data_IF_375350150646
#
_entry.id   IF_375350150646
#
_cell.length_a   1.000
_cell.length_b   1.000
_cell.length_c   1.000
_cell.angle_alpha   90.00
_cell.angle_beta   90.00
_cell.angle_gamma   90.00
#
_symmetry.space_group_name_H-M   'P 1'
#
loop_
_entity.id
_entity.type
_entity.pdbx_description
1 polymer ?
#
# COMPACT_ATOMS: atom_id res chain seq x y z
N UNK A 1 -5.44 16.62 -9.35
CA UNK A 1 -5.37 17.99 -10.31
C UNK A 1 -4.30 18.56 -10.93
N UNK A 2 -3.69 18.91 -11.51
CA UNK A 2 -2.36 19.91 -11.61
C UNK A 2 -2.69 20.72 -12.72
N UNK A 3 -2.12 21.83 -12.76
CA UNK A 3 -2.07 22.95 -13.35
C UNK A 3 -1.26 24.16 -13.06
N UNK A 4 -0.59 24.75 -14.50
CA UNK A 4 0.56 25.29 -14.63
C UNK A 4 -0.02 26.94 -15.71
N UNK A 5 0.29 28.02 -15.39
CA UNK A 5 0.12 28.87 -15.43
C UNK A 5 1.21 29.35 -17.16
N UNK A 6 0.51 29.65 -18.53
CA UNK A 6 0.76 29.53 -19.42
C UNK A 6 2.72 30.08 -19.65
N UNK A 7 2.84 31.51 -18.66
CA UNK A 7 4.02 31.54 -18.74
C UNK A 7 5.35 30.99 -17.62
N UNK A 8 4.84 29.86 -17.28
CA UNK A 8 5.81 28.78 -16.36
C UNK A 8 5.90 27.51 -17.25
N UNK A 9 5.07 27.70 -18.11
CA UNK A 9 5.10 26.31 -19.59
C UNK A 9 5.99 27.17 -20.79
N UNK A 10 6.34 28.33 -20.85
CA UNK A 10 7.22 29.17 -21.66
C UNK A 10 8.74 29.31 -21.14
N UNK A 11 8.58 29.09 -19.84
CA UNK A 11 10.17 29.36 -19.14
C UNK A 11 10.74 27.68 -18.98
N UNK A 12 12.32 27.99 -19.86
CA UNK A 12 13.12 26.94 -20.08
C UNK A 12 13.33 26.71 -18.48
N UNK A 13 13.37 25.04 -18.02
CA UNK A 13 13.33 25.04 -16.99
C UNK A 13 14.47 23.83 -17.42
N UNK A 14 15.77 23.99 -15.98
CA UNK A 14 16.92 22.82 -15.62
C UNK A 14 15.96 21.30 -15.68
N UNK A 15 16.27 20.45 -16.49
CA UNK A 15 15.70 19.30 -16.40
C UNK A 15 14.95 18.96 -17.28
N UNK A 16 14.41 19.46 -18.65
CA UNK A 16 13.02 19.51 -19.83
C UNK A 16 11.77 20.50 -19.26
N UNK A 17 11.20 19.78 -20.05
CA UNK A 17 9.84 20.25 -20.44
C UNK A 17 9.29 19.96 -19.26
N UNK A 18 8.56 21.20 -18.16
CA UNK A 18 8.22 21.56 -16.79
C UNK A 18 6.48 20.21 -17.10
N UNK A 19 5.85 20.61 -17.93
CA UNK A 19 4.68 19.76 -18.20
C UNK A 19 4.75 18.31 -17.89
N UNK A 20 5.92 17.70 -18.44
CA UNK A 20 6.33 16.75 -18.59
C UNK A 20 6.53 15.79 -17.37
N UNK A 21 7.58 16.37 -16.98
CA UNK A 21 8.25 16.13 -15.22
C UNK A 21 6.85 16.03 -14.43
N UNK A 22 6.26 16.97 -14.35
CA UNK A 22 4.96 16.83 -13.43
C UNK A 22 3.59 15.73 -13.64
N UNK A 23 3.13 15.59 -15.32
CA UNK A 23 2.81 14.36 -15.63
C UNK A 23 3.61 13.50 -14.73
N UNK A 24 4.37 12.94 -15.25
CA UNK A 24 4.97 11.60 -14.38
C UNK A 24 5.10 11.98 -13.06
N UNK A 25 5.59 12.82 -12.12
CA UNK A 25 5.16 12.64 -11.08
C UNK A 25 3.71 12.54 -10.61
N UNK A 26 2.74 12.99 -10.77
CA UNK A 26 1.43 13.01 -10.22
C UNK A 26 0.54 11.74 -11.31
N UNK A 27 1.31 10.79 -12.31
CA UNK A 27 0.71 9.40 -12.30
C UNK A 27 1.63 8.68 -10.99
N UNK A 28 2.39 8.78 -10.47
CA UNK A 28 3.25 8.19 -9.26
C UNK A 28 2.61 8.30 -8.09
N UNK A 29 2.05 9.69 -7.95
CA UNK A 29 1.30 10.17 -7.10
C UNK A 29 -0.05 9.30 -7.02
N UNK A 30 -1.01 9.65 -8.08
CA UNK A 30 -2.31 8.41 -8.46
C UNK A 30 -2.17 7.80 -7.96
N UNK A 31 -1.08 5.95 -8.55
CA UNK A 31 -1.08 5.10 -8.13
C UNK A 31 -0.67 4.57 -6.69
N UNK A 32 0.20 5.26 -6.29
CA UNK A 32 0.09 5.35 -4.67
C UNK A 32 -1.17 5.57 -4.13
N UNK A 33 -1.88 6.51 -4.54
CA UNK A 33 -3.19 6.93 -3.88
C UNK A 33 -4.05 5.92 -4.11
N UNK A 34 -4.18 4.94 -5.15
CA UNK A 34 -4.93 3.72 -5.81
C UNK A 34 -4.36 3.07 -4.82
N UNK A 35 -3.60 2.47 -4.25
CA UNK A 35 -2.36 1.49 -3.74
C UNK A 35 -3.28 1.80 -2.13
N UNK A 36 -3.15 2.72 -1.77
CA UNK A 36 -3.57 3.26 -0.21
C UNK A 36 -4.75 2.98 -0.06
N UNK A 37 -6.15 3.20 -1.16
CA UNK A 37 -7.42 3.04 -1.50
C UNK A 37 -7.64 1.35 -1.10
N UNK A 38 -6.72 1.25 -1.99
CA UNK A 38 -6.93 -0.68 -1.72
C UNK A 38 -6.76 -1.38 -0.42
N UNK A 39 -5.80 -0.62 0.45
CA UNK A 39 -5.68 -1.70 1.53
C UNK A 39 -6.16 -0.47 2.56
N UNK A 40 -7.02 0.94 2.56
CA UNK A 40 -7.01 1.62 3.79
C UNK A 40 -8.58 2.48 3.36
N UNK A 41 -8.61 2.54 2.05
CA UNK A 41 -10.18 3.03 1.49
C UNK A 41 -11.35 2.63 2.54
N UNK A 42 -12.36 3.80 2.85
CA UNK A 42 -13.20 3.19 3.61
C UNK A 42 -14.51 3.42 2.38
N UNK A 43 -15.71 2.11 2.69
CA UNK A 43 -16.69 2.33 2.06
C UNK A 43 -17.48 3.37 2.08
N UNK A 44 -17.93 4.10 1.64
CA UNK A 44 -18.82 5.14 1.51
C UNK A 44 -19.88 5.11 0.89
N UNK A 45 -20.98 5.36 0.52
CA UNK A 45 -21.79 5.47 -0.28
C UNK A 45 -23.38 6.27 -0.11
N UNK A 46 -23.49 7.38 -1.06
CA UNK A 46 -24.56 8.23 -0.74
C UNK A 46 -25.96 8.21 -2.12
N UNK A 47 -26.70 7.83 -1.28
CA UNK A 47 -28.03 7.60 -1.93
C UNK A 47 -28.52 8.78 -2.95
N UNK A 48 -28.29 9.96 -2.89
CA UNK A 48 -28.26 11.25 -2.81
C UNK A 48 -27.49 12.02 -4.03
N UNK A 49 -26.19 11.53 -3.56
CA UNK A 49 -25.13 12.39 -4.11
C UNK A 49 -23.94 11.07 -4.93
N UNK A 50 -23.42 12.06 -5.99
CA UNK A 50 -22.46 11.76 -6.64
C UNK A 50 -21.52 10.69 -6.30
N UNK A 51 -21.14 10.99 -4.75
CA UNK A 51 -19.98 10.44 -4.40
C UNK A 51 -20.12 9.21 -3.79
N UNK A 52 -19.33 8.45 -4.38
CA UNK A 52 -18.91 7.14 -3.88
C UNK A 52 -17.63 6.53 -3.88
N UNK A 53 -16.91 5.76 -2.41
CA UNK A 53 -15.81 5.57 -2.41
C UNK A 53 -15.61 4.23 -2.39
N UNK A 54 -15.21 3.06 -2.91
CA UNK A 54 -14.36 1.44 -2.70
C UNK A 54 -14.27 1.16 -1.36
N UNK A 55 -14.60 0.59 -0.89
CA UNK A 55 -14.07 0.10 0.43
C UNK A 55 -12.53 -0.59 0.28
N UNK A 56 -11.52 -0.59 1.18
CA UNK A 56 -10.20 -1.30 1.00
C UNK A 56 -10.11 -2.32 1.94
N UNK A 57 -9.11 -3.14 1.77
CA UNK A 57 -8.98 -4.19 2.63
C UNK A 57 -9.21 -4.37 3.70
N UNK A 58 -8.61 -3.15 4.77
CA UNK A 58 -9.11 -2.51 6.13
C UNK A 58 -10.53 -3.38 6.51
N UNK A 59 -11.50 -2.89 5.49
CA UNK A 59 -13.12 -2.58 5.79
C UNK A 59 -13.70 -4.03 5.43
N UNK A 60 -13.02 -4.63 4.80
CA UNK A 60 -13.66 -6.14 4.59
C UNK A 60 -13.07 -7.26 5.28
N UNK A 61 -11.52 -7.25 5.97
CA UNK A 61 -11.32 -8.14 7.10
C UNK A 61 -11.59 -7.41 8.68
N UNK A 62 -12.87 -8.10 8.94
CA UNK A 62 -13.71 -8.09 10.46
C UNK A 62 -13.31 -9.54 11.19
N UNK A 63 -13.01 -10.27 10.57
CA UNK A 63 -13.24 -11.85 11.83
C UNK A 63 -11.88 -12.07 12.15
N UNK A 64 -10.59 -12.24 11.26
CA UNK A 64 -9.45 -12.28 11.32
C UNK A 64 -8.18 -11.35 11.89
N UNK A 65 -8.81 -10.53 13.25
CA UNK A 65 -7.99 -9.63 13.14
C UNK A 65 -6.72 -10.15 15.03
N UNK A 66 -5.71 -9.70 14.41
CA UNK A 66 -4.89 -10.08 15.62
C UNK A 66 -4.52 -8.76 16.34
N UNK A 67 -4.90 -8.31 17.52
CA UNK A 67 -4.44 -6.80 18.23
C UNK A 67 -3.36 -7.44 19.00
N UNK A 68 -2.19 -6.35 18.59
CA UNK A 68 -1.23 -6.04 19.29
C UNK A 68 -1.13 -5.27 20.67
N UNK A 69 -1.48 -5.43 21.74
CA UNK A 69 -1.27 -4.42 22.74
C UNK A 69 0.03 -4.14 23.14
N UNK A 70 0.84 -3.15 22.30
CA UNK A 70 2.15 -3.17 22.53
C UNK A 70 3.32 -3.27 21.48
N UNK A 71 4.08 -4.13 21.66
CA UNK A 71 5.16 -4.40 20.73
C UNK A 71 5.13 -5.81 20.45
N UNK A 72 4.97 -6.06 18.66
CA UNK A 72 5.08 -7.09 18.49
C UNK A 72 5.71 -8.05 18.71
N UNK A 73 5.57 -9.29 19.65
CA UNK A 73 6.16 -10.61 19.82
C UNK A 73 6.01 -11.84 18.75
N UNK A 74 7.17 -12.32 19.14
CA UNK A 74 6.99 -14.03 18.45
C UNK A 74 5.94 -14.68 18.63
N UNK A 75 5.32 -14.77 19.72
CA UNK A 75 4.46 -15.68 20.56
C UNK A 75 2.96 -15.05 19.39
N UNK A 76 2.66 -13.84 19.23
CA UNK A 76 1.90 -13.10 18.83
C UNK A 76 1.70 -13.46 17.18
N UNK A 77 2.88 -13.26 16.55
CA UNK A 77 2.94 -13.02 14.89
C UNK A 77 2.94 -14.37 14.56
N UNK A 78 3.41 -15.72 15.71
CA UNK A 78 2.98 -17.25 15.25
C UNK A 78 1.52 -17.33 15.35
N UNK A 79 0.59 -16.91 16.52
CA UNK A 79 -0.68 -16.93 16.43
C UNK A 79 -1.10 -16.63 15.12
N UNK A 80 -1.13 -15.40 15.08
CA UNK A 80 -1.41 -14.39 14.00
C UNK A 80 -1.31 -15.47 12.74
N UNK A 81 -0.51 -15.60 12.31
CA UNK A 81 0.46 -16.63 10.79
C UNK A 81 -0.34 -18.20 11.05
N UNK A 82 -0.84 -18.49 12.56
CA UNK A 82 -1.82 -19.84 12.10
C UNK A 82 -2.97 -19.46 12.18
N UNK A 83 -3.67 -18.95 12.31
CA UNK A 83 -4.96 -18.29 12.43
C UNK A 83 -5.17 -18.04 10.92
N UNK A 84 -4.08 -16.75 10.10
CA UNK A 84 -4.67 -16.58 8.78
C UNK A 84 -4.16 -17.81 7.92
N UNK A 85 -3.28 -18.97 8.14
CA UNK A 85 -2.88 -19.61 7.33
C UNK A 85 -4.61 -21.30 7.58
N UNK A 86 -5.04 -20.92 8.76
CA UNK A 86 -5.98 -21.93 8.63
C UNK A 86 -6.56 -22.27 7.44
N UNK A 87 -7.30 -21.16 6.46
CA UNK A 87 -8.00 -21.11 5.69
C UNK A 87 -7.13 -20.85 4.44
N UNK A 88 -7.71 -20.86 3.37
CA UNK A 88 -7.79 -20.85 1.64
C UNK A 88 -5.94 -21.34 1.64
N UNK A 89 -5.36 -20.96 -0.04
CA UNK A 89 -4.39 -21.93 -0.06
C UNK A 89 -2.98 -21.44 0.53
N UNK A 90 -2.31 -22.37 0.89
CA UNK A 90 -1.09 -22.11 1.98
C UNK A 90 0.02 -21.43 0.84
N UNK A 91 0.44 -21.68 -0.61
CA UNK A 91 0.86 -20.98 -1.83
C UNK A 91 0.49 -19.90 -1.90
N UNK A 92 0.04 -18.94 -1.93
CA UNK A 92 -1.02 -18.07 -2.32
C UNK A 92 -0.78 -17.31 -1.76
N UNK A 93 -0.49 -17.06 -0.31
CA UNK A 93 -0.27 -15.95 0.81
C UNK A 93 0.69 -14.95 0.94
N UNK A 94 0.50 -13.45 1.14
CA UNK A 94 1.43 -12.57 1.12
C UNK A 94 1.45 -12.05 2.26
N UNK A 95 1.96 -11.41 3.11
CA UNK A 95 2.46 -10.82 4.07
C UNK A 95 2.83 -9.60 3.73
N UNK A 96 2.22 -8.51 3.66
CA UNK A 96 1.94 -7.07 3.70
C UNK A 96 2.77 -6.40 5.35
N UNK A 97 3.61 -5.90 5.30
CA UNK A 97 4.11 -5.05 6.42
C UNK A 97 4.37 -3.58 6.40
N UNK A 98 3.68 -3.09 7.55
CA UNK A 98 4.23 -1.57 7.92
C UNK A 98 5.73 -1.68 8.25
N UNK A 99 6.68 -0.61 8.23
CA UNK A 99 7.92 -0.74 8.53
C UNK A 99 8.15 -1.34 10.06
N UNK A 100 7.11 -0.72 11.28
CA UNK A 100 7.19 -1.14 12.34
C UNK A 100 6.95 -2.42 12.91
N UNK A 101 5.94 -3.06 11.90
CA UNK A 101 6.29 -4.98 12.39
C UNK A 101 6.99 -5.58 11.33
N UNK A 102 7.52 -4.75 10.56
CA UNK A 102 9.14 -5.33 9.71
C UNK A 102 10.41 -4.99 10.43
N UNK A 103 10.69 -4.06 11.18
CA UNK A 103 11.03 -3.86 12.09
C UNK A 103 11.14 -5.26 13.54
N UNK A 104 10.10 -5.00 13.64
CA UNK A 104 10.12 -5.97 15.07
C UNK A 104 10.74 -7.43 14.76
N UNK A 105 10.10 -7.90 12.99
CA UNK A 105 10.17 -8.92 12.75
C UNK A 105 11.56 -9.43 12.42
N UNK A 106 12.46 -8.02 12.31
CA UNK A 106 13.87 -8.46 11.49
C UNK A 106 14.69 -8.56 13.18
N UNK A 107 14.07 -8.30 14.03
CA UNK A 107 14.66 -8.05 14.96
C UNK A 107 14.51 -9.73 15.81
N UNK A 108 13.48 -10.62 15.67
CA UNK A 108 13.31 -11.71 15.82
C UNK A 108 13.93 -13.10 15.25
N UNK A 109 14.72 -12.24 13.90
CA UNK A 109 15.19 -12.99 12.94
C UNK A 109 17.03 -12.92 13.10
N UNK A 110 17.24 -11.84 14.13
CA UNK A 110 18.72 -11.82 14.52
C UNK A 110 18.46 -12.95 15.57
N UNK A 111 17.40 -13.04 16.29
CA UNK A 111 17.71 -13.99 18.05
C UNK A 111 17.59 -14.58 17.77
N UNK A 112 17.07 -15.73 15.87
CA UNK A 112 16.70 -16.96 15.75
C UNK A 112 17.28 -17.50 14.76
N UNK A 113 18.60 -17.04 14.17
CA UNK A 113 19.19 -17.12 12.77
C UNK A 113 18.23 -18.22 11.66
N UNK A 114 17.11 -17.14 11.15
CA UNK A 114 16.51 -17.15 9.97
C UNK A 114 17.18 -16.65 8.62
N UNK A 115 17.78 -17.98 8.06
CA UNK A 115 18.43 -17.32 6.89
C UNK A 115 18.04 -16.29 5.84
N UNK A 116 18.91 -15.43 6.01
CA UNK A 116 19.36 -14.14 4.93
C UNK A 116 19.82 -15.17 3.68
N UNK A 117 19.63 -15.19 2.59
CA UNK A 117 19.77 -15.61 1.24
C UNK A 117 21.49 -15.33 1.50
N UNK A 118 22.17 -16.25 0.26
CA UNK A 118 23.56 -16.35 0.69
C UNK A 118 24.44 -14.65 -0.08
N UNK A 119 24.12 -13.72 -0.36
CA UNK A 119 24.49 -12.57 -1.41
C UNK A 119 25.00 -11.45 -0.61
N UNK A 120 24.43 -11.07 0.85
CA UNK A 120 24.78 -9.84 1.03
C UNK A 120 25.38 -9.63 2.12
N UNK A 121 26.87 -9.51 2.42
CA UNK A 121 26.95 -8.91 3.98
C UNK A 121 26.34 -7.79 3.83
N UNK A 122 25.40 -7.31 4.40
CA UNK A 122 24.71 -5.69 4.66
C UNK A 122 24.29 -5.67 6.01
N UNK A 123 24.79 -4.61 6.54
CA UNK A 123 24.81 -4.59 8.66
C UNK A 123 23.18 -4.27 8.50
N UNK A 124 22.43 -5.26 8.88
CA UNK A 124 21.14 -5.49 8.91
C UNK A 124 20.44 -6.87 8.80
N UNK A 125 19.47 -7.19 8.77
CA UNK A 125 18.53 -8.39 8.45
C UNK A 125 17.43 -8.04 7.64
N UNK A 126 17.73 -8.41 5.99
CA UNK A 126 16.56 -8.44 5.37
C UNK A 126 15.93 -9.06 5.39
N UNK A 127 14.45 -9.11 5.78
CA UNK A 127 13.36 -9.90 5.48
C UNK A 127 13.00 -10.00 4.01
N UNK A 128 12.94 -11.35 3.62
CA UNK A 128 11.85 -11.50 2.28
C UNK A 128 11.07 -12.46 2.80
N UNK A 129 10.99 -13.68 3.77
CA UNK A 129 9.85 -14.23 3.83
C UNK A 129 9.37 -14.67 5.25
N UNK A 130 8.91 -15.05 5.85
CA UNK A 130 8.59 -15.99 7.20
C UNK A 130 8.11 -16.97 6.76
N UNK A 131 8.39 -18.09 7.80
CA UNK A 131 8.17 -19.25 8.00
C UNK A 131 7.47 -19.74 9.12
N UNK A 132 6.15 -20.02 8.99
CA UNK A 132 5.27 -20.66 10.05
C UNK A 132 5.59 -21.64 10.27
N UNK A 133 5.93 -22.54 11.51
CA UNK A 133 6.31 -23.31 12.26
C UNK A 133 4.57 -24.57 12.15
N UNK A 134 3.77 -23.77 12.16
CA UNK A 134 2.24 -24.77 12.66
C UNK A 134 1.60 -25.57 11.38
N UNK A 135 2.18 -25.17 10.01
CA UNK A 135 1.66 -25.73 8.84
C UNK A 135 2.68 -26.55 8.05
N UNK A 136 3.67 -27.23 8.57
CA UNK A 136 4.82 -27.69 7.48
C UNK A 136 5.94 -26.55 7.14
N UNK A 137 5.46 -25.52 7.81
CA UNK A 137 6.96 -24.40 7.26
C UNK A 137 6.51 -23.99 5.87
N UNK A 138 5.31 -23.57 5.21
CA UNK A 138 5.19 -22.77 4.19
C UNK A 138 5.58 -21.43 4.26
N UNK A 139 6.68 -20.91 3.20
CA UNK A 139 7.59 -19.82 3.31
C UNK A 139 6.00 -18.69 2.80
N UNK A 140 6.27 -17.93 3.60
CA UNK A 140 5.38 -16.65 3.51
C UNK A 140 6.47 -15.56 2.75
N UNK A 141 6.10 -15.04 1.84
CA UNK A 141 6.73 -13.78 0.83
C UNK A 141 6.29 -12.38 1.89
N UNK A 142 7.61 -11.83 2.47
CA UNK A 142 6.68 -10.03 3.02
C UNK A 142 7.59 -9.35 2.23
N UNK A 143 6.69 -8.40 2.01
CA UNK A 143 6.17 -7.04 1.13
C UNK A 143 6.08 -5.94 1.99
N UNK A 144 7.45 -5.18 2.59
CA UNK A 144 7.01 -3.85 2.83
C UNK A 144 6.42 -2.59 2.45
N UNK A 145 5.98 -1.98 3.31
CA UNK A 145 5.35 -0.95 2.95
C UNK A 145 5.61 0.30 3.08
N UNK A 146 7.00 1.13 2.68
CA UNK A 146 7.09 2.25 3.72
C UNK A 146 6.46 3.48 3.61
N UNK A 147 5.75 3.47 2.79
CA UNK A 147 4.72 4.37 2.61
C UNK A 147 3.50 4.58 3.40
N UNK A 148 3.06 3.39 4.02
CA UNK A 148 2.42 3.29 5.25
C UNK A 148 2.43 3.98 6.21
N UNK A 149 3.92 4.25 6.31
CA UNK A 149 4.67 5.14 7.55
C UNK A 149 4.33 7.07 7.38
N UNK A 150 3.77 7.62 6.14
CA UNK A 150 3.56 8.50 5.94
C UNK A 150 2.45 8.86 6.00
N UNK A 151 1.65 8.36 5.84
CA UNK A 151 0.39 8.49 6.01
C UNK A 151 -0.62 8.87 7.61
N UNK A 152 0.45 9.86 8.38
CA UNK A 152 -0.24 9.65 9.97
C UNK A 152 -1.39 10.85 9.80
N UNK A 153 -2.73 10.53 10.08
CA UNK A 153 -3.98 11.20 10.53
C UNK A 153 -3.85 11.52 12.16
N UNK A 154 -3.34 12.53 12.73
CA UNK A 154 -3.49 12.22 14.29
C UNK A 154 -2.27 11.62 14.88
N UNK A 155 -2.45 11.83 16.16
CA UNK A 155 -1.10 11.59 17.05
C UNK A 155 -0.97 9.69 17.14
N UNK A 156 -2.14 8.82 16.37
CA UNK A 156 -1.14 7.89 16.23
C UNK A 156 -1.18 7.29 15.06
N UNK A 157 -0.36 6.28 14.84
CA UNK A 157 0.47 5.97 13.41
C UNK A 157 -0.52 4.63 13.35
N UNK A 158 -1.34 5.22 13.05
CA UNK A 158 -2.57 3.45 12.67
C UNK A 158 -1.99 2.51 11.41
N UNK A 159 -1.41 3.33 10.21
CA UNK A 159 -1.29 2.36 9.36
C UNK A 159 0.51 2.00 9.65
N UNK A 160 1.26 2.78 9.95
CA UNK A 160 2.61 2.29 10.23
C UNK A 160 3.13 1.32 10.95
N UNK A 161 2.00 1.14 12.01
CA UNK A 161 1.70 -0.25 13.04
C UNK A 161 1.25 -1.91 12.68
N UNK A 162 0.98 -1.71 11.14
CA UNK A 162 -0.25 -2.88 10.80
C UNK A 162 0.07 -3.55 9.68
N UNK A 163 0.03 -5.12 9.28
CA UNK A 163 0.62 -6.10 8.48
C UNK A 163 -0.95 -6.33 7.96
N UNK A 164 -1.22 -7.56 6.67
CA UNK A 164 -2.12 -8.07 6.39
C UNK A 164 -1.48 -9.01 5.69
N UNK A 165 -1.98 -10.22 6.14
CA UNK A 165 -1.64 -11.66 5.24
C UNK A 165 -2.99 -11.63 4.25
N UNK A 166 -1.97 -11.72 3.32
CA UNK A 166 -3.71 -11.75 1.92
C UNK A 166 -3.01 -12.65 1.12
N UNK A 167 -4.64 -13.79 1.06
CA UNK A 167 -4.12 -15.01 0.17
C UNK A 167 -4.50 -13.81 -1.61
N UNK A 168 -3.72 -13.64 -2.25
CA UNK A 168 -3.79 -12.55 -3.74
C UNK A 168 -4.74 -13.66 -5.04
N UNK A 169 -4.49 -15.12 -4.50
CA UNK A 169 -5.64 -15.80 -5.27
C UNK A 169 -6.90 -15.40 -5.16
N UNK A 170 -7.83 -15.15 -3.82
CA UNK A 170 -8.72 -14.79 -3.31
C UNK A 170 -9.16 -13.02 -3.70
N UNK A 171 -8.47 -11.82 -4.00
CA UNK A 171 -8.11 -10.95 -3.97
C UNK A 171 -8.19 -10.27 -5.79
N UNK A 172 -9.58 -10.01 -5.86
CA UNK A 172 -9.34 -9.47 -7.54
C UNK A 172 -9.66 -8.01 -7.60
N UNK A 173 -8.91 -7.27 -8.59
CA UNK A 173 -9.18 -5.95 -8.56
C UNK A 173 -10.33 -6.06 -9.69
N UNK A 174 -10.60 -5.32 -9.62
CA UNK A 174 -11.87 -4.56 -10.67
C UNK A 174 -11.79 -3.26 -11.23
N UNK A 175 -11.31 -2.92 -12.65
CA UNK A 175 -11.35 -1.95 -13.51
C UNK A 175 -13.07 -1.15 -13.23
N UNK A 176 -13.76 -0.46 -12.99
CA UNK A 176 -14.74 0.23 -13.84
C UNK A 176 -14.17 1.17 -15.00
N UNK A 177 -13.11 2.20 -14.69
CA UNK A 177 -12.76 3.05 -15.73
C UNK A 177 -11.06 2.59 -15.51
N UNK A 178 -10.03 2.34 -16.21
CA UNK A 178 -9.28 2.48 -15.99
C UNK A 178 -8.18 4.09 -16.44
N UNK A 179 -7.05 4.05 -15.96
CA UNK A 179 -6.51 5.28 -15.60
C UNK A 179 -6.54 5.88 -16.96
N UNK A 180 -7.37 7.17 -16.98
CA UNK A 180 -7.54 8.17 -17.86
C UNK A 180 -6.87 9.54 -17.66
N UNK A 181 -6.00 10.16 -18.84
CA UNK A 181 -5.58 11.05 -18.19
C UNK A 181 -6.28 12.14 -19.15
N UNK A 182 -7.32 12.98 -18.08
CA UNK A 182 -8.09 14.13 -18.20
C UNK A 182 -7.25 15.28 -18.99
N UNK A 183 -7.24 16.01 -20.16
CA UNK A 183 -6.64 17.21 -20.15
C UNK A 183 -7.56 18.31 -20.51
N UNK A 184 -7.18 19.75 -20.28
CA UNK A 184 -7.88 21.04 -20.93
C UNK A 184 -8.91 21.23 -19.78
N UNK A 185 -8.97 20.74 -18.91
CA UNK A 185 -9.62 20.88 -17.53
C UNK A 185 -9.61 22.22 -16.86
N UNK A 186 -9.23 23.70 -17.41
CA UNK A 186 -9.13 24.62 -16.79
C UNK A 186 -10.39 25.03 -17.19
N UNK A 187 -10.81 26.22 -16.33
CA UNK A 187 -11.83 27.55 -16.51
C UNK A 187 -11.49 28.27 -17.77
N UNK A 188 -13.04 28.70 -18.42
CA UNK A 188 -12.55 29.35 -19.81
C UNK A 188 -11.77 30.69 -19.61
N UNK A 189 -11.45 31.37 -18.05
CA UNK A 189 -10.73 32.16 -18.19
C UNK A 189 -9.52 32.16 -17.49
N UNK A 190 -9.41 31.41 -17.52
CA UNK A 190 -7.39 30.42 -17.26
C UNK A 190 -6.75 30.77 -17.89
N UNK A 191 -5.93 31.50 -18.25
CA UNK A 191 -5.03 31.41 -18.93
C UNK A 191 -3.76 30.36 -17.89
N UNK A 192 -3.80 29.08 -18.78
CA UNK A 192 -2.87 28.14 -18.74
C UNK A 192 -3.63 26.53 -18.89
N UNK A 193 -3.14 25.49 -18.84
CA UNK A 193 -3.37 24.40 -18.84
C UNK A 193 -3.51 23.36 -17.43
N UNK A 194 -4.65 22.75 -17.21
CA UNK A 194 -4.90 22.04 -16.30
C UNK A 194 -5.74 20.39 -16.49
N UNK A 195 -4.79 19.74 -16.06
CA UNK A 195 -5.25 18.58 -16.13
C UNK A 195 -5.09 17.45 -14.91
N UNK A 196 -5.99 16.39 -15.31
CA UNK A 196 -6.25 15.37 -13.99
C UNK A 196 -5.58 14.30 -14.47
N UNK A 197 -5.76 13.31 -13.50
CA UNK A 197 -5.88 11.51 -13.70
C UNK A 197 -7.12 11.04 -12.99
N UNK A 198 -8.01 10.15 -13.41
CA UNK A 198 -9.17 9.76 -12.86
C UNK A 198 -8.82 8.40 -13.43
N UNK A 199 -9.44 7.31 -11.93
CA UNK A 199 -9.69 5.99 -12.05
C UNK A 199 -10.59 5.81 -11.13
N UNK A 200 -11.50 4.50 -11.93
CA UNK A 200 -12.44 4.13 -10.94
C UNK A 200 -12.33 2.61 -10.74
N UNK A 201 -12.42 1.99 -9.36
CA UNK A 201 -11.85 0.73 -9.64
C UNK A 201 -12.36 -0.03 -8.09
N UNK A 202 -12.75 -1.45 -8.03
CA UNK A 202 -13.02 -1.74 -6.77
C UNK A 202 -11.73 -2.73 -6.16
N UNK A 203 -12.38 -3.25 -4.64
CA UNK A 203 -11.35 -4.82 -4.75
C UNK A 203 -13.13 -5.77 -4.71
#
# INVERSE_FOLDING_TARGET
SYGFARTAMQTQWYGGPLLDKERRKKLVEHKRAIEQTLFWGPRYYTATGPQHTCGGLAEFVTTNITSVNGQLTKAVLQTGLRTGLQYGNLGGKVLFAAPLPAASMAQFLQDNWIRSGPDETVFGAKINAVISSAYGGPEIPVVIKSDWNKYQTGTSNQYGSRAFLVDLGNVQYLDLQPTVQLRNRQAPDYDGVKEEYLTEHTL
#
